data_IF_138775580580
#
_entry.id   IF_138775580580
#
_cell.length_a   1.000
_cell.length_b   1.000
_cell.length_c   1.000
_cell.angle_alpha   90.00
_cell.angle_beta   90.00
_cell.angle_gamma   90.00
#
_symmetry.space_group_name_H-M   'P 1'
#
loop_
_entity.id
_entity.type
_entity.pdbx_description
1 polymer ?
#
# COMPACT_ATOMS: atom_id res chain seq x y z
N UNK A 1 -7.79 -8.47 1.31
CA UNK A 1 -7.36 -7.36 1.55
C UNK A 1 -7.80 -6.81 3.42
N UNK A 2 -8.05 -7.94 4.09
CA UNK A 2 -8.19 -7.63 5.11
C UNK A 2 -7.52 -9.13 6.18
N UNK A 3 -6.70 -9.05 6.65
CA UNK A 3 -5.99 -9.95 7.62
C UNK A 3 -6.69 -10.72 8.99
N UNK A 4 -6.94 -11.65 9.09
CA UNK A 4 -7.17 -11.88 10.22
C UNK A 4 -6.69 -11.91 11.28
N UNK A 5 -7.51 -11.89 12.59
CA UNK A 5 -7.16 -11.10 13.91
C UNK A 5 -6.21 -12.10 14.88
N UNK A 6 -5.30 -11.73 14.94
CA UNK A 6 -4.41 -12.55 15.73
C UNK A 6 -3.00 -13.75 15.28
N UNK A 7 -2.94 -13.04 14.29
CA UNK A 7 -1.44 -13.75 13.44
C UNK A 7 -0.41 -12.25 13.64
N UNK A 8 -0.23 -12.08 14.88
CA UNK A 8 0.82 -10.42 14.66
C UNK A 8 2.46 -10.56 14.18
N UNK A 9 2.39 -11.83 13.31
CA UNK A 9 4.12 -11.61 13.10
C UNK A 9 3.40 -11.48 11.51
N UNK A 10 2.50 -11.75 10.83
CA UNK A 10 2.03 -11.22 9.18
C UNK A 10 3.23 -11.97 8.37
N UNK A 11 4.07 -12.64 8.85
CA UNK A 11 4.91 -13.21 8.07
C UNK A 11 5.26 -15.14 8.44
N UNK A 12 4.24 -15.89 8.51
CA UNK A 12 3.77 -17.36 8.56
C UNK A 12 3.87 -17.62 7.31
N UNK A 13 4.45 -18.60 7.08
CA UNK A 13 5.08 -19.60 5.55
C UNK A 13 4.20 -20.63 6.18
N UNK A 14 4.00 -21.61 4.73
CA UNK A 14 3.50 -22.63 4.48
C UNK A 14 4.14 -23.56 3.61
N UNK A 15 3.82 -24.85 3.61
CA UNK A 15 4.89 -25.25 2.48
C UNK A 15 4.28 -24.91 1.20
N UNK A 16 5.03 -25.07 0.02
CA UNK A 16 5.01 -23.85 -1.32
C UNK A 16 3.66 -24.70 -2.07
N UNK A 17 2.73 -24.06 -2.67
CA UNK A 17 1.16 -24.69 -2.87
C UNK A 17 1.67 -25.14 -3.98
N UNK A 18 0.74 -26.29 -5.01
CA UNK A 18 0.46 -26.39 -5.79
C UNK A 18 0.38 -25.77 -7.14
N UNK A 19 1.28 -26.41 -8.00
CA UNK A 19 1.46 -25.23 -9.43
C UNK A 19 2.18 -23.75 -8.91
N UNK A 20 2.57 -23.81 -7.87
CA UNK A 20 4.00 -22.46 -7.26
C UNK A 20 5.26 -23.22 -6.89
N UNK A 21 5.46 -24.01 -7.17
CA UNK A 21 6.50 -24.40 -7.26
C UNK A 21 7.91 -24.28 -7.60
N UNK A 22 8.90 -23.80 -7.14
CA UNK A 22 10.66 -23.58 -7.67
C UNK A 22 10.84 -24.60 -7.74
N UNK A 23 12.40 -24.60 -8.96
CA UNK A 23 13.49 -25.53 -8.95
C UNK A 23 14.29 -24.81 -8.09
N UNK A 24 14.51 -25.58 -7.04
CA UNK A 24 15.57 -25.44 -5.95
C UNK A 24 16.89 -26.06 -6.23
N UNK A 25 17.26 -26.26 -7.25
CA UNK A 25 18.49 -26.88 -7.91
C UNK A 25 19.24 -25.45 -8.63
N UNK A 26 18.34 -25.15 -9.54
CA UNK A 26 18.44 -23.78 -10.52
C UNK A 26 18.93 -22.75 -9.76
N UNK A 27 18.11 -22.09 -8.10
CA UNK A 27 18.24 -21.10 -7.33
C UNK A 27 18.74 -21.07 -6.73
N UNK A 28 19.57 -22.58 -6.24
CA UNK A 28 20.55 -22.84 -5.21
C UNK A 28 22.11 -22.05 -6.07
N UNK A 29 22.14 -22.85 -7.41
CA UNK A 29 23.14 -22.41 -8.48
C UNK A 29 23.47 -20.98 -8.46
N UNK A 30 22.20 -20.56 -8.85
CA UNK A 30 21.90 -18.92 -9.11
C UNK A 30 22.16 -17.94 -7.70
N UNK A 31 22.00 -18.36 -7.02
CA UNK A 31 22.36 -17.55 -5.22
C UNK A 31 24.07 -18.09 -5.27
N UNK A 32 24.31 -19.15 -5.13
CA UNK A 32 26.12 -19.23 -5.23
C UNK A 32 26.64 -18.29 -6.16
N UNK A 33 26.23 -18.20 -7.07
CA UNK A 33 27.05 -17.23 -8.14
C UNK A 33 27.19 -15.74 -7.74
N UNK A 34 25.56 -15.75 -7.34
CA UNK A 34 25.25 -13.90 -7.44
C UNK A 34 25.71 -13.72 -5.70
N UNK A 35 25.63 -14.38 -4.81
CA UNK A 35 25.87 -13.81 -3.26
C UNK A 35 26.73 -14.76 -2.51
N UNK A 36 27.89 -15.13 -3.20
CA UNK A 36 29.08 -15.61 -2.82
C UNK A 36 29.68 -15.70 -1.61
N UNK A 37 29.54 -14.25 -0.73
CA UNK A 37 30.35 -14.24 0.19
C UNK A 37 28.69 -14.78 1.41
N UNK A 38 27.75 -14.05 1.11
CA UNK A 38 26.18 -14.42 2.31
C UNK A 38 25.57 -15.61 2.23
N UNK A 39 25.71 -16.30 0.93
CA UNK A 39 24.78 -17.60 1.03
C UNK A 39 25.24 -19.02 1.40
N UNK A 40 24.50 -19.93 1.85
CA UNK A 40 25.49 -21.20 1.88
C UNK A 40 24.18 -22.32 1.68
N UNK A 41 24.59 -23.51 0.72
CA UNK A 41 23.74 -24.31 0.50
C UNK A 41 23.45 -25.30 1.69
N UNK A 42 22.79 -26.41 1.98
CA UNK A 42 21.06 -26.64 1.06
C UNK A 42 20.15 -25.17 1.39
N UNK A 43 19.17 -24.94 0.47
CA UNK A 43 18.50 -24.14 0.47
C UNK A 43 16.97 -24.58 0.90
N UNK A 44 16.38 -24.35 1.82
CA UNK A 44 15.26 -24.35 2.25
C UNK A 44 13.68 -23.44 1.11
N UNK A 45 13.40 -23.66 0.99
CA UNK A 45 11.84 -23.04 0.63
C UNK A 45 11.00 -23.20 1.15
N UNK A 46 9.90 -22.05 1.78
CA UNK A 46 8.81 -22.22 1.81
C UNK A 46 8.10 -20.95 1.42
N UNK A 47 6.66 -21.31 1.27
CA UNK A 47 5.61 -20.01 0.41
C UNK A 47 4.94 -18.89 1.57
N UNK A 48 5.04 -17.48 1.85
CA UNK A 48 4.62 -16.92 2.97
C UNK A 48 2.50 -17.21 2.26
N UNK A 49 1.99 -17.55 3.65
CA UNK A 49 0.58 -17.29 3.41
C UNK A 49 -0.01 -16.08 2.71
N UNK A 50 0.34 -14.46 3.19
CA UNK A 50 0.11 -13.68 2.98
C UNK A 50 0.90 -13.05 1.82
N UNK A 51 0.02 -12.12 0.96
CA UNK A 51 0.76 -11.40 -0.75
C UNK A 51 0.75 -12.13 -1.80
N UNK A 52 -0.80 -11.35 -2.25
CA UNK A 52 -1.12 -11.84 -3.34
C UNK A 52 -1.12 -11.65 -4.63
N UNK A 53 -0.03 -10.80 -4.95
CA UNK A 53 -0.23 -9.57 -6.37
C UNK A 53 0.98 -10.42 -6.90
N UNK A 54 2.64 -10.77 -6.50
CA UNK A 54 3.49 -11.87 -6.76
C UNK A 54 3.80 -12.40 -5.86
N UNK A 55 4.01 -13.85 -6.73
CA UNK A 55 4.36 -14.50 -5.60
C UNK A 55 5.90 -14.57 -5.03
N UNK A 56 5.54 -14.58 -3.13
CA UNK A 56 6.72 -14.12 -2.52
C UNK A 56 6.74 -15.88 -1.33
N UNK A 57 8.23 -15.79 -1.48
CA UNK A 57 8.83 -17.01 -0.87
C UNK A 57 9.99 -16.86 0.42
N UNK A 58 10.20 -17.35 1.38
CA UNK A 58 10.50 -17.49 2.23
C UNK A 58 11.93 -18.62 1.87
N UNK A 59 13.24 -18.15 1.94
CA UNK A 59 14.10 -19.12 1.91
C UNK A 59 14.98 -18.79 3.19
N UNK A 60 15.72 -19.76 3.50
CA UNK A 60 17.00 -20.32 4.43
C UNK A 60 17.86 -20.88 4.11
N UNK A 61 18.58 -20.58 4.38
CA UNK A 61 20.17 -20.84 3.63
C UNK A 61 20.76 -22.12 5.40
N UNK A 62 21.88 -22.58 4.74
CA UNK A 62 22.67 -23.84 6.44
C UNK A 62 22.98 -22.83 6.95
N UNK A 63 23.27 -21.91 6.82
CA UNK A 63 24.00 -20.60 8.12
C UNK A 63 22.79 -20.17 8.55
N UNK A 64 21.12 -20.54 8.55
CA UNK A 64 20.18 -20.07 8.81
C UNK A 64 19.56 -18.63 8.62
N UNK A 65 20.22 -17.73 7.53
CA UNK A 65 20.60 -16.95 7.31
C UNK A 65 18.82 -16.69 6.55
N UNK A 66 17.92 -15.84 6.85
CA UNK A 66 16.70 -15.85 6.37
C UNK A 66 16.72 -13.92 5.46
N UNK A 67 15.71 -15.14 4.25
CA UNK A 67 15.53 -14.28 3.09
C UNK A 67 14.07 -14.34 2.23
N UNK A 68 13.96 -13.36 1.46
CA UNK A 68 12.65 -13.00 0.63
C UNK A 68 13.02 -13.41 -1.09
N UNK A 69 12.06 -14.33 -1.49
CA UNK A 69 12.18 -14.43 -2.96
C UNK A 69 11.10 -13.79 -3.51
N UNK A 70 10.47 -12.69 -4.17
CA UNK A 70 9.45 -12.29 -5.36
C UNK A 70 9.67 -12.17 -6.55
N UNK A 71 8.50 -12.79 -7.17
CA UNK A 71 8.44 -13.52 -8.38
C UNK A 71 7.62 -12.98 -9.23
N UNK A 72 7.77 -13.20 -10.32
CA UNK A 72 6.80 -12.77 -11.17
C UNK A 72 5.60 -13.94 -11.28
N UNK A 73 4.19 -13.52 -11.59
CA UNK A 73 3.10 -14.76 -11.09
C UNK A 73 3.28 -15.48 -12.93
N UNK A 74 3.26 -17.21 -12.62
CA UNK A 74 3.26 -17.89 -14.21
C UNK A 74 2.40 -17.74 -14.81
N UNK A 75 2.59 -17.54 -16.44
CA UNK A 75 1.87 -17.39 -17.61
C UNK A 75 1.87 -16.40 -18.30
N UNK A 76 1.07 -15.81 -19.12
CA UNK A 76 0.88 -14.34 -19.68
C UNK A 76 0.42 -13.36 -18.81
N UNK A 77 1.49 -11.98 -18.91
CA UNK A 77 1.13 -10.84 -18.53
C UNK A 77 -0.15 -9.98 -19.06
N UNK A 78 -0.65 -9.55 -18.09
CA UNK A 78 -2.30 -9.14 -18.89
C UNK A 78 -1.30 -7.59 -19.27
N UNK A 79 -0.23 -6.84 -18.93
CA UNK A 79 0.31 -5.51 -19.40
C UNK A 79 1.66 -6.06 -19.02
N UNK A 80 2.86 -5.39 -19.50
CA UNK A 80 4.34 -5.46 -19.26
C UNK A 80 4.41 -4.69 -18.05
N UNK A 81 3.44 -3.52 -17.65
CA UNK A 81 3.73 -2.58 -16.34
C UNK A 81 3.58 -3.53 -15.61
N UNK A 82 2.61 -4.61 -15.29
CA UNK A 82 1.69 -5.50 -14.42
C UNK A 82 3.09 -6.47 -13.76
N UNK A 83 2.99 -6.63 -12.38
CA UNK A 83 3.94 -7.20 -11.79
C UNK A 83 5.55 -7.09 -12.06
N UNK A 84 6.10 -6.27 -12.17
CA UNK A 84 7.13 -5.37 -12.67
C UNK A 84 8.10 -5.42 -11.81
N UNK A 85 8.50 -7.09 -10.99
CA UNK A 85 9.05 -7.18 -10.20
C UNK A 85 10.66 -6.29 -10.39
N UNK A 86 10.82 -5.89 -11.43
CA UNK A 86 12.33 -5.24 -11.82
C UNK A 86 12.04 -4.09 -10.91
N UNK A 87 10.83 -3.00 -11.27
CA UNK A 87 10.66 -1.75 -10.82
C UNK A 87 10.80 -1.76 -9.39
N UNK A 88 10.09 -3.00 -9.01
CA UNK A 88 10.38 -3.03 -7.75
C UNK A 88 12.23 -3.23 -6.69
N UNK A 89 12.78 -3.99 -7.18
CA UNK A 89 13.90 -4.57 -6.97
C UNK A 89 14.59 -2.94 -7.02
N UNK A 90 14.69 -1.97 -8.41
CA UNK A 90 15.13 -0.78 -8.38
C UNK A 90 14.78 0.21 -7.34
N UNK A 91 13.64 0.15 -6.89
CA UNK A 91 13.20 1.36 -6.14
C UNK A 91 13.85 0.88 -4.64
N UNK A 92 13.86 -0.31 -4.33
CA UNK A 92 14.69 -0.58 -3.11
C UNK A 92 15.60 -0.75 -2.88
N UNK A 93 16.66 -0.89 -3.78
CA UNK A 93 18.09 -0.52 -4.54
C UNK A 93 18.92 0.97 -4.06
N UNK A 94 17.65 1.85 -4.56
CA UNK A 94 18.22 2.76 -4.79
C UNK A 94 18.18 3.61 -3.43
N UNK A 95 17.19 3.34 -3.01
CA UNK A 95 16.59 3.63 -1.34
C UNK A 95 17.30 2.79 -0.66
N UNK A 96 17.75 2.24 -0.42
CA UNK A 96 18.54 1.33 0.86
C UNK A 96 19.93 1.94 0.77
N UNK A 97 20.68 1.43 -0.66
CA UNK A 97 22.18 1.96 -0.94
C UNK A 97 22.24 3.51 -0.77
N UNK A 98 20.97 4.64 -1.11
CA UNK A 98 21.67 5.61 -1.15
C UNK A 98 20.92 6.95 -0.31
N UNK A 99 20.18 6.39 0.56
CA UNK A 99 19.24 6.99 1.46
C UNK A 99 19.12 6.38 2.88
N UNK A 100 18.39 7.41 3.93
CA UNK A 100 17.85 6.66 5.52
C UNK A 100 16.53 5.53 5.21
N UNK A 101 15.76 5.93 3.97
CA UNK A 101 14.40 5.08 4.04
C UNK A 101 14.56 3.84 4.76
N UNK A 102 13.94 3.48 5.44
CA UNK A 102 14.11 2.10 6.22
C UNK A 102 13.56 0.98 4.81
N UNK A 103 13.96 0.26 4.07
CA UNK A 103 13.73 -0.62 2.90
C UNK A 103 14.95 -1.96 3.22
N UNK A 104 14.00 -3.37 2.91
CA UNK A 104 14.69 -4.35 2.53
C UNK A 104 15.95 -4.70 2.12
N UNK A 105 17.34 -4.85 2.55
CA UNK A 105 18.53 -4.65 1.77
C UNK A 105 17.82 -5.70 0.21
N UNK A 106 18.33 -5.29 -1.08
CA UNK A 106 17.70 -6.22 -2.23
C UNK A 106 19.40 -7.00 -2.63
N UNK A 107 19.37 -8.03 -2.82
CA UNK A 107 20.73 -8.73 -3.24
C UNK A 107 21.02 -9.44 -4.69
N UNK A 108 19.76 -9.55 -5.07
CA UNK A 108 20.01 -9.89 -6.52
C UNK A 108 18.91 -9.85 -7.51
N UNK A 109 18.80 -9.31 -8.54
CA UNK A 109 18.02 -9.30 -9.32
C UNK A 109 18.09 -10.08 -10.48
N UNK A 110 17.22 -11.53 -11.05
CA UNK A 110 17.28 -12.33 -12.35
C UNK A 110 16.19 -12.13 -13.22
N UNK A 111 16.24 -12.13 -14.21
CA UNK A 111 15.71 -11.54 -15.18
C UNK A 111 15.79 -12.71 -16.50
N UNK A 112 16.67 -13.50 -16.36
CA UNK A 112 17.18 -14.83 -16.92
C UNK A 112 16.07 -15.70 -16.42
N UNK A 113 15.12 -16.12 -17.56
CA UNK A 113 14.03 -16.99 -17.68
C UNK A 113 13.99 -18.31 -17.29
N UNK A 114 15.52 -18.38 -18.04
CA UNK A 114 15.37 -20.50 -17.58
C UNK A 114 16.03 -20.58 -16.74
N UNK A 115 16.37 -19.92 -15.52
CA UNK A 115 16.20 -20.21 -14.00
C UNK A 115 15.05 -20.78 -13.38
N UNK A 116 14.00 -19.55 -13.25
CA UNK A 116 12.81 -20.10 -12.70
C UNK A 116 11.63 -19.55 -13.59
N UNK A 117 11.80 -19.60 -14.70
CA UNK A 117 10.83 -19.56 -15.97
C UNK A 117 10.14 -17.80 -15.96
N UNK A 118 9.80 -17.65 -14.73
CA UNK A 118 9.94 -15.63 -14.84
C UNK A 118 10.83 -15.19 -14.07
N UNK A 119 10.94 -13.96 -14.31
CA UNK A 119 11.75 -12.82 -13.42
C UNK A 119 11.66 -12.98 -12.05
N UNK A 120 12.90 -12.54 -10.79
CA UNK A 120 12.63 -12.88 -9.50
C UNK A 120 13.40 -11.71 -9.13
N UNK A 121 13.38 -11.40 -8.08
CA UNK A 121 14.74 -10.89 -7.31
C UNK A 121 14.60 -11.57 -5.80
N UNK A 122 15.86 -11.51 -5.08
CA UNK A 122 15.81 -11.83 -3.75
C UNK A 122 16.45 -10.77 -2.55
N UNK A 123 15.99 -10.46 -1.40
CA UNK A 123 16.30 -9.38 -0.46
C UNK A 123 15.85 -10.00 0.96
N UNK A 124 16.49 -8.96 2.16
CA UNK A 124 16.46 -9.43 3.31
C UNK A 124 14.99 -9.72 3.46
N UNK A 125 15.21 -10.71 4.56
CA UNK A 125 13.74 -11.05 4.92
C UNK A 125 14.26 -9.98 6.90
N UNK A 126 13.20 -9.35 6.84
CA UNK A 126 13.18 -8.34 7.70
C UNK A 126 11.81 -8.97 9.52
N UNK A 127 13.10 -9.29 10.08
CA UNK A 127 12.06 -10.01 11.42
C UNK A 127 11.69 -9.03 12.18
N UNK A 128 10.36 -8.91 12.76
CA UNK A 128 9.27 -7.62 12.71
C UNK A 128 8.23 -7.87 12.95
N UNK A 129 7.44 -6.66 13.28
CA UNK A 129 5.93 -7.46 13.55
C UNK A 129 5.49 -6.15 12.47
N UNK A 130 4.17 -6.90 12.13
CA UNK A 130 3.72 -6.33 11.18
C UNK A 130 1.84 -5.97 12.14
N UNK A 131 1.35 -4.95 11.82
CA UNK A 131 0.29 -4.33 12.14
C UNK A 131 -0.86 -4.18 10.95
N UNK A 132 -2.10 -4.96 11.60
CA UNK A 132 -3.03 -4.54 10.56
C UNK A 132 -4.23 -3.88 11.14
N UNK A 133 -4.09 -4.19 12.29
CA UNK A 133 -5.34 -3.17 13.30
C UNK A 133 -4.83 -1.44 13.41
N UNK A 134 -5.80 -0.92 13.14
CA UNK A 134 -5.48 0.51 13.37
C UNK A 134 -5.46 1.26 14.49
N UNK A 135 -6.20 0.39 15.21
CA UNK A 135 -5.88 1.28 17.03
C UNK A 135 -4.92 0.14 17.49
N UNK A 136 -4.18 -0.17 17.05
CA UNK A 136 -2.79 -1.29 17.63
C UNK A 136 -3.44 -1.84 18.74
N UNK A 137 -4.30 -2.25 18.82
CA UNK A 137 -4.95 -2.84 19.94
C UNK A 137 -3.76 -3.82 20.80
N UNK A 138 -3.12 -4.27 20.53
CA UNK A 138 -2.14 -5.31 20.94
C UNK A 138 -0.58 -4.77 21.81
N UNK A 139 -0.91 -3.71 21.07
CA UNK A 139 0.34 -2.38 21.63
C UNK A 139 -0.43 -1.50 23.05
N UNK A 140 0.56 -1.81 24.16
CA UNK A 140 0.30 -1.16 25.16
C UNK A 140 -0.11 0.00 25.04
N UNK A 141 -1.01 1.10 25.65
CA UNK A 141 -1.45 1.80 24.81
C UNK A 141 -0.75 3.57 25.12
N UNK A 142 0.55 3.27 26.18
CA UNK A 142 0.95 4.38 26.32
C UNK A 142 2.22 4.39 24.91
N UNK A 143 2.52 3.23 24.53
CA UNK A 143 3.19 3.23 23.18
C UNK A 143 3.12 3.58 22.29
N UNK A 144 1.60 3.54 21.99
CA UNK A 144 0.79 3.87 20.22
C UNK A 144 1.63 4.89 19.25
N UNK A 145 1.45 6.08 20.49
CA UNK A 145 1.70 6.92 19.63
C UNK A 145 3.02 7.14 18.96
N UNK A 146 4.02 6.50 19.71
CA UNK A 146 5.43 6.50 18.94
C UNK A 146 5.65 5.89 17.83
N UNK A 147 4.45 4.87 18.11
CA UNK A 147 4.58 3.91 16.36
C UNK A 147 4.00 4.44 15.51
N UNK A 148 3.01 5.13 15.56
CA UNK A 148 2.45 6.27 14.54
C UNK A 148 3.18 7.16 14.24
N UNK A 149 3.92 8.09 14.91
CA UNK A 149 4.81 9.01 14.67
C UNK A 149 6.14 8.17 14.05
N UNK A 150 6.50 7.33 14.39
CA UNK A 150 7.59 6.51 13.61
C UNK A 150 7.14 5.96 12.17
N UNK A 151 6.01 5.69 12.29
CA UNK A 151 5.30 5.45 10.34
C UNK A 151 5.46 6.94 9.73
N UNK A 152 5.16 7.85 10.00
CA UNK A 152 5.19 8.95 9.82
C UNK A 152 6.75 9.81 9.37
N UNK A 153 7.43 9.68 10.28
CA UNK A 153 8.76 9.41 9.91
C UNK A 153 9.19 9.32 8.37
N UNK A 154 8.93 7.71 8.76
CA UNK A 154 9.21 7.32 7.42
C UNK A 154 8.89 7.63 6.84
N UNK A 155 7.69 7.81 6.66
CA UNK A 155 6.78 8.97 4.99
C UNK A 155 7.45 9.57 4.74
N UNK A 156 7.62 10.70 5.53
CA UNK A 156 8.58 11.92 5.58
C UNK A 156 9.98 11.47 4.68
N UNK A 157 10.81 10.72 5.18
CA UNK A 157 11.84 10.51 4.93
C UNK A 157 11.94 9.83 3.17
N UNK A 158 10.77 9.31 3.00
CA UNK A 158 10.82 8.56 1.63
C UNK A 158 10.18 9.82 0.35
N UNK A 159 9.58 10.80 1.09
CA UNK A 159 8.90 12.09 0.48
C UNK A 159 9.99 12.94 0.30
N UNK A 160 10.91 12.70 1.22
CA UNK A 160 12.42 13.76 1.32
C UNK A 160 13.49 12.89 0.45
N UNK A 161 13.17 11.85 -0.45
CA UNK A 161 14.25 11.45 -0.72
C UNK A 161 14.74 11.84 -2.03
N UNK A 162 15.83 12.25 -2.54
CA UNK A 162 16.04 12.83 -3.96
C UNK A 162 16.13 12.05 -4.90
N UNK A 163 15.19 11.48 -5.24
CA UNK A 163 15.11 10.51 -6.62
C UNK A 163 15.34 11.12 -7.58
N UNK A 164 15.90 12.14 -8.06
CA UNK A 164 17.11 12.19 -9.10
C UNK A 164 17.97 11.36 -9.22
N UNK A 165 18.77 12.33 -7.80
CA UNK A 165 20.23 11.89 -7.67
C UNK A 165 20.41 10.58 -7.27
N UNK A 166 19.75 9.54 -7.09
CA UNK A 166 19.50 8.37 -6.73
C UNK A 166 19.11 7.38 -8.08
N UNK A 167 18.77 7.65 -8.81
CA UNK A 167 19.19 6.93 -10.26
C UNK A 167 17.36 6.50 -10.67
N UNK A 168 16.34 7.45 -10.08
CA UNK A 168 14.97 6.96 -9.94
C UNK A 168 14.35 8.34 -11.17
N UNK A 169 15.17 9.40 -11.53
CA UNK A 169 14.78 10.12 -12.42
C UNK A 169 13.48 10.11 -13.19
N UNK A 170 13.53 8.43 -13.98
CA UNK A 170 12.90 8.06 -14.75
C UNK A 170 12.28 6.81 -14.20
N UNK A 171 11.71 7.17 -13.36
CA UNK A 171 10.93 6.06 -12.61
C UNK A 171 9.34 6.17 -12.63
N UNK A 172 8.55 7.33 -13.14
CA UNK A 172 7.58 7.52 -13.24
C UNK A 172 7.47 8.66 -14.10
N UNK A 173 6.27 9.35 -13.87
CA UNK A 173 6.02 10.57 -15.33
C UNK A 173 6.19 11.56 -13.67
N UNK A 174 7.36 12.46 -14.07
CA UNK A 174 7.01 13.72 -13.73
C UNK A 174 6.01 14.35 -13.83
N UNK A 175 5.28 15.34 -12.64
CA UNK A 175 4.30 15.96 -12.73
C UNK A 175 2.74 15.74 -13.38
N UNK A 176 2.03 16.43 -12.83
CA UNK A 176 0.12 16.21 -12.73
C UNK A 176 -0.16 15.16 -12.60
N UNK A 177 0.21 14.40 -11.54
CA UNK A 177 -0.15 12.99 -10.78
C UNK A 177 -1.60 13.11 -10.43
N UNK A 178 -2.61 14.06 -9.47
CA UNK A 178 -3.63 13.93 -9.29
C UNK A 178 -4.61 13.42 -10.95
N UNK A 179 -4.14 14.78 -11.76
CA UNK A 179 -5.12 14.70 -13.45
C UNK A 179 -4.98 13.17 -14.05
N UNK A 180 -3.36 12.87 -13.84
CA UNK A 180 -3.39 11.55 -14.70
C UNK A 180 -4.37 10.44 -13.96
N UNK A 181 -4.03 10.58 -12.62
CA UNK A 181 -5.23 9.44 -11.78
C UNK A 181 -6.60 9.45 -11.83
N UNK A 182 -6.61 10.85 -11.69
CA UNK A 182 -8.35 10.86 -11.97
C UNK A 182 -8.98 10.46 -13.42
N UNK A 183 -7.89 10.85 -14.41
CA UNK A 183 -8.26 9.95 -15.66
C UNK A 183 -8.47 8.94 -15.69
N UNK A 184 -7.38 8.26 -15.35
CA UNK A 184 -7.22 6.88 -15.29
C UNK A 184 -7.94 6.00 -14.55
N UNK A 185 -8.25 6.60 -13.29
CA UNK A 185 -9.41 5.70 -12.62
C UNK A 185 -10.86 5.74 -13.21
N UNK A 186 -11.33 7.35 -13.96
CA UNK A 186 -12.48 7.57 -14.30
C UNK A 186 -12.50 6.67 -15.43
N UNK A 187 -11.72 6.26 -16.19
CA UNK A 187 -12.12 5.40 -17.61
C UNK A 187 -11.96 3.66 -16.76
N UNK A 188 -11.37 3.02 -15.75
CA UNK A 188 -10.99 2.07 -15.21
C UNK A 188 -12.71 1.90 -14.21
N UNK A 189 -13.20 3.02 -14.02
CA UNK A 189 -14.69 2.87 -13.02
C UNK A 189 -15.78 2.42 -14.03
N UNK A 190 -15.73 3.56 -15.41
CA UNK A 190 -16.31 3.38 -16.70
C UNK A 190 -16.62 1.91 -17.38
N UNK A 191 -15.38 1.45 -17.39
CA UNK A 191 -15.21 -0.03 -18.01
C UNK A 191 -15.87 -1.15 -16.68
N UNK A 192 -15.46 -0.89 -15.16
CA UNK A 192 -16.53 -1.80 -14.55
C UNK A 192 -17.59 -1.36 -14.14
N UNK A 193 -18.50 -0.28 -14.47
CA UNK A 193 -19.60 -0.39 -13.83
C UNK A 193 -20.50 -1.00 -15.25
N UNK A 194 -19.65 -0.85 -16.39
CA UNK A 194 -20.94 -1.51 -17.80
C UNK A 194 -20.61 -3.11 -17.39
N UNK A 195 -19.54 -3.90 -16.83
CA UNK A 195 -19.66 -5.29 -16.24
C UNK A 195 -21.21 -5.52 -16.14
N UNK A 196 -21.77 -7.10 -16.98
CA UNK A 196 -23.16 -7.28 -16.51
C UNK A 196 -22.40 -8.88 -16.13
N UNK A 197 -23.48 -9.23 -14.95
CA UNK A 197 -23.45 -11.02 -14.69
C UNK A 197 -24.76 -11.24 -15.79
N UNK A 198 -24.51 -12.91 -15.82
CA UNK A 198 -25.67 -13.81 -16.23
C UNK A 198 -27.21 -13.37 -16.07
N UNK A 199 -27.58 -12.82 -15.17
CA UNK A 199 -29.00 -12.07 -15.46
C UNK A 199 -28.96 -10.77 -15.82
N UNK A 200 -27.82 -9.90 -16.56
CA UNK A 200 -27.85 -9.03 -17.06
C UNK A 200 -28.02 -7.89 -16.56
N UNK A 201 -27.32 -7.82 -14.51
CA UNK A 201 -27.24 -7.10 -14.00
C UNK A 201 -26.21 -6.64 -14.11
N UNK A 202 -25.63 -5.38 -14.50
CA UNK A 202 -24.67 -4.21 -14.51
C UNK A 202 -24.62 -4.21 -13.01
N UNK A 203 -22.49 -4.20 -12.74
CA UNK A 203 -22.11 -3.36 -11.69
C UNK A 203 -22.92 -2.08 -11.23
N UNK A 204 -22.92 -1.39 -12.36
CA UNK A 204 -23.47 0.28 -11.98
C UNK A 204 -22.34 1.60 -11.98
N UNK A 205 -22.68 2.54 -11.63
CA UNK A 205 -21.71 3.82 -11.91
C UNK A 205 -21.26 4.24 -10.32
N UNK A 206 -20.39 4.57 -9.65
CA UNK A 206 -20.06 4.93 -8.50
C UNK A 206 -21.31 5.94 -8.48
N UNK A 207 -21.75 6.69 -6.99
CA UNK A 207 -22.49 7.57 -6.92
C UNK A 207 -22.16 9.19 -7.34
N UNK A 208 -22.95 9.73 -7.86
CA UNK A 208 -22.35 11.11 -8.03
C UNK A 208 -21.21 11.39 -8.90
N UNK A 209 -21.05 10.02 -8.83
CA UNK A 209 -19.06 10.39 -10.05
C UNK A 209 -19.30 11.36 -11.08
N UNK A 210 -20.13 12.15 -11.69
CA UNK A 210 -20.16 13.09 -12.46
C UNK A 210 -19.68 14.23 -12.02
N UNK A 211 -20.42 14.67 -11.04
CA UNK A 211 -20.25 15.39 -10.14
C UNK A 211 -19.02 15.84 -9.36
N UNK A 212 -18.65 14.32 -8.50
CA UNK A 212 -17.66 14.48 -7.96
C UNK A 212 -16.30 14.30 -9.02
N UNK A 213 -16.47 14.35 -10.34
CA UNK A 213 -15.24 14.39 -11.14
C UNK A 213 -14.92 15.98 -11.35
N UNK A 214 -16.48 16.36 -11.65
CA UNK A 214 -16.07 18.24 -11.88
C UNK A 214 -15.17 18.82 -10.49
N UNK A 215 -15.64 18.51 -9.31
CA UNK A 215 -15.08 18.47 -8.21
C UNK A 215 -13.72 18.65 -7.97
N UNK A 216 -13.02 17.76 -8.22
CA UNK A 216 -11.72 17.42 -8.45
C UNK A 216 -10.95 18.09 -9.26
N UNK A 217 -11.91 18.58 -10.21
CA UNK A 217 -11.11 19.76 -11.81
C UNK A 217 -10.82 21.16 -10.71
N UNK A 218 -12.28 21.35 -9.92
CA UNK A 218 -11.90 23.15 -9.80
C UNK A 218 -11.44 22.75 -8.03
N UNK A 219 -11.35 21.94 -7.54
CA UNK A 219 -9.89 22.05 -6.16
C UNK A 219 -9.23 20.99 -6.26
N UNK A 220 -8.20 21.05 -7.24
CA UNK A 220 -6.61 20.11 -7.20
C UNK A 220 -6.23 21.53 -6.65
N UNK A 221 -5.01 20.55 -5.57
CA UNK A 221 -3.66 20.85 -5.57
C UNK A 221 -2.88 21.37 -6.31
N UNK A 222 -2.18 21.81 -5.73
CA UNK A 222 -0.35 22.39 -6.53
C UNK A 222 -0.34 20.94 -6.83
N UNK A 223 0.77 21.02 -7.88
CA UNK A 223 1.23 19.65 -8.53
C UNK A 223 2.86 20.03 -7.73
N UNK A 224 3.24 18.25 -7.25
CA UNK A 224 4.39 18.28 -6.69
C UNK A 224 4.94 16.72 -6.54
N UNK A 225 5.85 16.52 -6.67
CA UNK A 225 6.84 15.61 -7.20
C UNK A 225 7.75 14.89 -6.47
N UNK A 226 7.53 13.70 -5.41
CA UNK A 226 8.31 12.57 -5.03
C UNK A 226 8.32 11.22 -5.39
N UNK A 227 9.09 10.38 -4.78
CA UNK A 227 8.89 9.13 -5.26
C UNK A 227 7.13 8.50 -4.36
N UNK A 228 6.57 8.18 -4.62
CA UNK A 228 5.41 7.64 -4.40
C UNK A 228 5.05 6.41 -4.00
N UNK A 229 5.26 5.76 -2.72
CA UNK A 229 5.10 4.35 -2.53
C UNK A 229 3.72 3.75 -3.48
N UNK A 230 2.33 4.26 -3.05
CA UNK A 230 1.25 4.08 -3.84
C UNK A 230 0.74 3.30 -3.05
N UNK A 231 0.86 2.45 -2.39
CA UNK A 231 0.05 1.94 -0.94
C UNK A 231 1.00 2.29 0.27
N UNK A 232 0.73 2.47 0.62
CA UNK A 232 1.31 3.56 1.55
C UNK A 232 0.31 2.87 2.82
N UNK A 233 0.15 1.75 4.01
CA UNK A 233 -0.59 1.81 4.92
C UNK A 233 0.08 1.22 5.91
N UNK A 234 -0.33 0.80 7.33
CA UNK A 234 0.11 0.05 8.37
C UNK A 234 0.60 -1.33 8.22
N UNK A 235 -0.07 -1.64 7.72
CA UNK A 235 0.22 -3.09 7.21
C UNK A 235 1.30 -3.70 5.81
N UNK A 236 2.03 -2.69 5.18
CA UNK A 236 2.87 -2.45 4.50
C UNK A 236 4.17 -2.47 5.37
N UNK A 237 4.47 -1.79 6.70
CA UNK A 237 5.00 -1.56 7.38
C UNK A 237 5.52 -2.45 8.46
N UNK A 238 7.05 -2.57 8.50
CA UNK A 238 7.57 -3.74 9.21
C UNK A 238 8.08 -3.08 10.63
N UNK A 239 7.53 -3.10 11.70
CA UNK A 239 7.91 -2.77 13.32
C UNK A 239 9.10 -3.69 13.85
N UNK A 240 10.20 -2.83 14.63
CA UNK A 240 11.12 -3.61 15.38
C UNK A 240 10.69 -4.86 16.30
N UNK A 241 10.79 -5.87 16.29
CA UNK A 241 10.58 -6.99 17.08
C UNK A 241 9.59 -6.23 18.66
N UNK A 242 10.69 -5.48 19.56
CA UNK A 242 10.46 -5.10 20.78
C UNK A 242 10.60 -3.56 20.62
N UNK A 243 10.48 -2.85 19.75
CA UNK A 243 10.69 -1.08 19.75
C UNK A 243 9.83 -0.60 18.68
N UNK A 244 9.33 0.65 18.91
CA UNK A 244 7.94 1.22 18.10
C UNK A 244 9.03 2.22 16.95
N UNK A 245 10.01 1.03 16.35
CA UNK A 245 10.94 1.67 15.08
C UNK A 245 10.72 1.00 13.56
N UNK A 246 10.00 1.93 12.91
CA UNK A 246 9.84 0.98 11.80
C UNK A 246 11.30 0.83 11.25
N UNK A 247 11.53 -0.46 10.77
CA UNK A 247 12.53 -1.37 9.99
C UNK A 247 12.79 -1.58 8.56
N UNK A 248 11.10 -1.41 8.04
CA UNK A 248 11.18 -1.79 6.74
C UNK A 248 9.69 -1.18 6.33
N UNK A 249 9.66 -0.98 5.07
CA UNK A 249 8.46 -0.50 4.10
C UNK A 249 8.27 -1.53 3.21
N UNK A 250 7.08 -2.11 2.97
CA UNK A 250 7.31 -3.38 2.02
C UNK A 250 5.78 -2.93 0.57
N UNK A 251 5.99 -3.69 -0.55
CA UNK A 251 4.64 -4.05 -1.50
C UNK A 251 4.99 -2.38 -1.77
N UNK A 252 6.37 -2.43 -3.05
CA UNK A 252 6.95 -1.28 -3.54
C UNK A 252 5.93 -1.64 -5.52
N UNK A 253 4.80 -2.23 -5.41
CA UNK A 253 4.18 -2.82 -6.37
C UNK A 253 3.71 -1.63 -7.53
N UNK A 254 3.08 -0.90 -6.70
CA UNK A 254 2.07 0.72 -6.83
C UNK A 254 3.03 1.83 -7.40
N UNK A 255 4.49 1.64 -6.99
CA UNK A 255 5.38 2.83 -6.27
C UNK A 255 5.45 3.23 -8.09
N UNK A 256 5.83 5.00 -7.76
CA UNK A 256 5.84 5.85 -8.79
C UNK A 256 6.45 7.15 -8.40
N UNK A 257 6.88 7.98 -9.36
CA UNK A 257 6.79 9.72 -8.93
C UNK A 257 5.83 9.80 -8.97
N UNK A 258 5.45 10.70 -7.89
CA UNK A 258 3.87 10.89 -7.75
C UNK A 258 3.80 12.24 -6.68
N UNK A 259 2.54 12.33 -5.96
CA UNK A 259 2.24 13.65 -5.16
C UNK A 259 2.61 12.71 -3.78
N UNK A 260 3.39 13.86 -2.85
CA UNK A 260 3.25 13.00 -1.73
C UNK A 260 2.04 13.35 -0.98
N UNK A 261 1.53 14.03 -0.94
CA UNK A 261 -0.61 13.50 -0.03
C UNK A 261 -0.71 12.91 -0.47
N UNK A 262 -0.56 12.04 -1.72
CA UNK A 262 -1.26 10.78 -1.97
C UNK A 262 -1.33 9.38 -1.16
N UNK A 263 -0.29 9.53 -0.68
CA UNK A 263 0.65 8.26 0.23
C UNK A 263 -0.13 8.65 2.01
N UNK A 264 0.31 10.18 2.37
CA UNK A 264 -0.42 10.40 3.46
C UNK A 264 -1.79 10.31 3.49
N UNK A 265 -2.71 10.74 2.53
CA UNK A 265 -4.08 10.70 2.72
C UNK A 265 -4.57 8.87 2.86
N UNK A 266 -3.67 8.31 2.16
CA UNK A 266 -4.15 6.87 1.97
C UNK A 266 -3.59 6.38 3.26
N UNK A 267 -2.36 6.50 4.26
CA UNK A 267 -2.40 6.33 5.54
C UNK A 267 -3.31 6.28 6.15
N UNK A 268 -3.69 7.80 6.21
CA UNK A 268 -4.88 8.37 7.15
C UNK A 268 -6.40 8.25 6.87
N UNK A 269 -6.69 7.00 5.90
CA UNK A 269 -7.77 6.92 5.52
C UNK A 269 -8.70 6.20 6.55
N UNK A 270 -8.45 5.73 7.76
CA UNK A 270 -8.98 5.07 8.85
C UNK A 270 -9.33 6.18 9.27
N UNK A 271 -8.77 6.88 9.69
CA UNK A 271 -9.42 8.35 10.69
C UNK A 271 -10.43 9.30 10.13
N UNK A 272 -10.55 8.95 8.42
CA UNK A 272 -11.57 10.08 7.85
C UNK A 272 -12.86 8.64 7.23
N UNK A 273 -12.61 7.73 7.55
CA UNK A 273 -13.56 6.28 7.04
C UNK A 273 -14.97 6.32 8.24
N UNK A 274 -15.72 7.07 8.16
CA UNK A 274 -16.83 6.56 8.99
C UNK A 274 -17.73 5.36 9.56
N UNK A 275 -18.26 5.12 10.89
CA UNK A 275 -18.38 3.81 11.27
C UNK A 275 -19.32 2.87 10.27
N UNK A 276 -20.34 3.26 9.34
CA UNK A 276 -20.78 2.53 8.30
C UNK A 276 -19.81 1.25 7.56
N UNK A 277 -18.59 1.65 7.45
CA UNK A 277 -17.58 0.40 6.84
C UNK A 277 -17.27 -0.85 7.72
N UNK A 278 -16.50 -1.62 7.16
CA UNK A 278 -16.71 -2.55 8.17
C UNK A 278 -15.91 -2.73 9.22
N UNK A 279 -15.80 -3.20 10.42
CA UNK A 279 -14.81 -3.55 11.99
C UNK A 279 -13.27 -3.37 11.52
N UNK A 280 -12.66 -2.30 12.05
CA UNK A 280 -11.46 -1.92 11.83
C UNK A 280 -11.09 -1.17 10.90
N UNK A 281 -11.48 -0.92 10.11
CA UNK A 281 -11.01 0.34 8.84
C UNK A 281 -11.48 1.83 9.44
N UNK A 282 -12.64 1.49 10.52
CA UNK A 282 -12.79 3.27 10.71
C UNK A 282 -12.45 3.60 11.90
N UNK A 283 -12.32 4.86 11.74
CA UNK A 283 -11.35 5.00 13.41
C UNK A 283 -12.71 6.57 13.98
N UNK A 284 -13.33 7.17 12.50
CA UNK A 284 -13.54 8.74 12.79
C UNK A 284 -14.95 8.71 13.50
N UNK A 285 -15.28 7.37 13.76
CA UNK A 285 -16.43 7.62 14.61
C UNK A 285 -16.55 6.94 16.27
N UNK A 286 -15.37 6.78 16.35
CA UNK A 286 -14.88 5.85 17.58
C UNK A 286 -14.86 6.39 18.46
N UNK A 287 -15.63 6.11 20.42
CA UNK A 287 -15.34 7.17 21.14
C UNK A 287 -14.53 7.32 21.27
N UNK A 288 -14.06 8.90 21.73
CA UNK A 288 -12.78 9.58 22.19
C UNK A 288 -13.08 9.58 24.51
N UNK A 289 -11.83 9.73 24.45
CA UNK A 289 -10.21 9.69 23.76
C UNK A 289 -9.75 7.87 23.18
N UNK A 290 -8.76 7.98 22.33
CA UNK A 290 -8.18 6.78 21.49
C UNK A 290 -7.26 6.94 22.38
N UNK A 291 -6.29 5.81 22.61
CA UNK A 291 -4.79 5.55 22.86
C UNK A 291 -3.84 5.71 21.73
N UNK A 292 -4.26 6.03 20.65
CA UNK A 292 -3.71 6.94 18.85
C UNK A 292 -3.81 7.93 19.05
N UNK A 293 -2.68 8.58 18.35
CA UNK A 293 -2.54 10.02 17.61
C UNK A 293 -4.14 10.27 17.10
N UNK A 294 -4.54 11.61 17.30
CA UNK A 294 -5.48 12.07 15.88
C UNK A 294 -4.86 12.36 14.71
N UNK A 295 -6.10 12.24 13.35
CA UNK A 295 -4.87 12.53 12.31
C UNK A 295 -4.59 14.49 12.54
N UNK A 296 -5.09 15.13 12.92
CA UNK A 296 -4.31 16.36 12.93
C UNK A 296 -3.18 16.22 13.52
N UNK A 297 -3.07 15.53 14.49
CA UNK A 297 -1.70 15.47 15.16
C UNK A 297 -0.72 14.94 14.40
N UNK A 298 -0.80 13.86 13.46
CA UNK A 298 0.26 13.37 12.32
C UNK A 298 0.22 14.13 11.30
N UNK A 299 -1.16 15.08 10.56
CA UNK A 299 -0.44 15.82 9.66
C UNK A 299 0.65 16.77 10.27
N UNK A 300 0.34 17.62 11.31
CA UNK A 300 1.22 18.19 12.04
C UNK A 300 2.60 18.06 11.91
N UNK A 301 2.66 17.01 12.53
CA UNK A 301 3.64 16.34 12.31
C UNK A 301 4.53 15.72 10.80
N UNK A 302 3.73 15.40 10.01
CA UNK A 302 4.42 14.84 8.42
C UNK A 302 4.64 16.41 7.97
N UNK A 303 3.77 17.53 8.24
CA UNK A 303 4.16 19.14 8.05
C UNK A 303 5.38 19.36 8.46
N UNK A 304 6.01 19.13 9.72
CA UNK A 304 7.45 19.40 10.41
C UNK A 304 8.12 18.89 9.90
N UNK A 305 8.12 17.69 9.55
CA UNK A 305 9.20 16.82 9.36
C UNK A 305 9.47 16.86 7.81
N UNK A 306 8.64 17.46 6.97
CA UNK A 306 8.99 17.76 5.59
C UNK A 306 9.33 19.02 5.54
N UNK A 307 9.22 20.21 6.18
CA UNK A 307 9.32 21.79 6.34
C UNK A 307 7.99 22.09 5.39
N UNK A 308 6.92 21.55 5.28
CA UNK A 308 5.66 21.91 4.68
C UNK A 308 4.78 22.95 5.73
N UNK A 309 4.15 24.15 5.25
CA UNK A 309 3.33 25.04 6.10
C UNK A 309 1.92 23.81 6.68
N UNK A 310 1.68 23.99 7.90
CA UNK A 310 0.22 23.51 8.72
C UNK A 310 -0.49 24.66 8.82
N UNK A 311 -1.89 24.82 8.25
CA UNK A 311 -2.68 23.03 7.49
C UNK A 311 -1.58 23.58 6.42
N UNK A 312 -2.54 22.39 6.08
CA UNK A 312 -2.33 21.91 4.07
C UNK A 312 -3.26 22.27 3.90
N UNK A 313 -3.08 22.98 2.60
CA UNK A 313 -3.93 23.72 1.55
C UNK A 313 -5.10 22.42 0.97
N UNK A 314 -6.55 22.93 0.99
CA UNK A 314 -7.06 21.65 0.66
C UNK A 314 -6.87 20.24 0.74
N UNK A 315 -6.87 20.21 1.71
CA UNK A 315 -6.32 18.49 2.24
C UNK A 315 -8.18 17.82 2.05
N UNK A 316 -8.69 18.43 2.05
CA UNK A 316 -10.05 17.82 1.89
C UNK A 316 -10.27 17.10 0.43
N UNK A 317 -9.06 17.95 -0.65
CA UNK A 317 -9.19 16.93 -2.03
C UNK A 317 -8.20 16.08 -1.42
N UNK A 318 -7.41 16.09 -1.08
CA UNK A 318 -6.41 14.98 -0.92
C UNK A 318 -6.72 13.58 -0.38
N UNK A 319 -8.14 13.64 0.72
CA UNK A 319 -8.78 12.73 1.18
C UNK A 319 -9.91 12.25 0.63
N UNK A 320 -10.85 13.31 0.07
CA UNK A 320 -11.85 12.94 -1.22
C UNK A 320 -10.78 11.91 -2.69
N UNK A 321 -9.57 12.21 -2.83
CA UNK A 321 -9.04 11.20 -3.90
C UNK A 321 -8.64 9.85 -3.40
N UNK A 322 -8.49 10.15 -2.15
CA UNK A 322 -8.41 8.45 -1.42
C UNK A 322 -9.31 7.52 -1.44
N UNK A 323 -11.02 8.62 -1.20
CA UNK A 323 -11.95 7.48 -1.08
C UNK A 323 -12.04 6.93 -2.52
N UNK A 324 -11.97 7.97 -2.91
CA UNK A 324 -12.24 7.95 -5.13
C UNK A 324 -11.44 6.66 -5.91
N UNK A 325 -10.30 6.53 -5.21
CA UNK A 325 -9.48 5.57 -5.36
C UNK A 325 -9.72 4.38 -4.99
N UNK A 326 -10.13 4.09 -3.64
CA UNK A 326 -10.78 3.32 -3.03
C UNK A 326 -12.42 2.63 -3.42
N UNK A 327 -12.99 3.54 -3.79
CA UNK A 327 -14.20 3.52 -4.35
C UNK A 327 -13.84 2.60 -6.18
N UNK A 328 -13.04 3.09 -6.67
CA UNK A 328 -12.46 1.88 -8.36
C UNK A 328 -12.04 0.90 -7.35
N UNK A 329 -10.71 0.60 -6.51
CA UNK A 329 -10.67 -0.75 -6.51
C UNK A 329 -11.59 -1.42 -6.15
N UNK A 330 -12.79 -0.89 -5.37
CA UNK A 330 -13.46 -2.10 -4.71
C UNK A 330 -14.83 -2.14 -5.46
N UNK A 331 -14.83 -1.33 -6.64
CA UNK A 331 -15.61 -1.82 -7.88
C UNK A 331 -15.25 -2.94 -9.03
N UNK A 332 -13.86 -2.43 -9.12
CA UNK A 332 -13.14 -3.73 -9.92
C UNK A 332 -13.31 -4.77 -9.07
N UNK A 333 -13.51 -4.95 -7.80
CA UNK A 333 -13.46 -6.36 -6.74
C UNK A 333 -15.20 -6.88 -7.36
N UNK A 334 -16.01 -6.08 -7.34
CA UNK A 334 -17.48 -6.29 -7.97
C UNK A 334 -17.75 -6.58 -9.24
N UNK A 335 -16.77 -6.19 -9.84
CA UNK A 335 -16.85 -6.11 -12.09
C UNK A 335 -16.44 -7.59 -11.84
N UNK A 336 -15.03 -8.27 -10.79
CA UNK A 336 -14.88 -9.41 -10.78
C UNK A 336 -15.67 -10.53 -10.37
N UNK A 337 -16.44 -10.36 -9.14
CA UNK A 337 -17.03 -11.02 -8.43
C UNK A 337 -18.58 -11.08 -9.90
N UNK A 338 -19.24 -10.26 -10.62
CA UNK A 338 -19.81 -10.34 -11.47
C UNK A 338 -19.24 -11.60 -12.76
N UNK A 339 -17.81 -11.47 -12.73
CA UNK A 339 -17.41 -12.14 -14.03
C UNK A 339 -16.99 -13.63 -13.54
N UNK A 340 -17.74 -14.37 -12.02
CA UNK A 340 -17.23 -15.05 -11.32
C UNK A 340 -15.50 -15.73 -11.57
N UNK A 341 -14.70 -14.43 -11.70
CA UNK A 341 -13.54 -14.55 -11.06
C UNK A 341 -12.87 -14.00 -9.53
N UNK A 342 -13.80 -13.50 -8.94
CA UNK A 342 -13.61 -14.13 -7.31
C UNK A 342 -15.18 -14.30 -6.72
N UNK A 343 -14.72 -14.93 -5.73
CA UNK A 343 -15.80 -15.51 -4.91
C UNK A 343 -16.24 -15.89 -3.27
N UNK A 344 -14.82 -15.38 -2.74
CA UNK A 344 -14.05 -15.28 -1.72
C UNK A 344 -14.99 -14.39 -0.68
N UNK A 345 -15.40 -14.85 0.22
CA UNK A 345 -16.52 -13.59 1.56
C UNK A 345 -15.41 -12.58 1.56
N UNK A 346 -14.04 -12.40 1.76
CA UNK A 346 -13.50 -11.11 1.86
C UNK A 346 -13.25 -10.32 0.31
N UNK A 347 -13.41 -10.91 -0.52
CA UNK A 347 -14.01 -10.38 -2.12
C UNK A 347 -15.29 -9.72 -1.80
N UNK A 348 -16.04 -10.31 -1.16
CA UNK A 348 -17.87 -10.03 -1.47
C UNK A 348 -17.59 -8.63 -0.58
N UNK A 349 -16.98 -8.57 0.59
CA UNK A 349 -17.31 -7.96 2.05
C UNK A 349 -16.50 -6.22 1.21
N UNK A 350 -15.57 -6.61 0.50
CA UNK A 350 -14.69 -5.68 -0.28
C UNK A 350 -15.49 -4.92 -1.12
N UNK A 351 -16.03 -5.66 -2.00
CA UNK A 351 -17.02 -5.28 -2.98
C UNK A 351 -17.91 -4.38 -2.52
N UNK A 352 -18.73 -4.47 -1.50
CA UNK A 352 -19.63 -3.75 -0.63
C UNK A 352 -19.10 -1.68 -0.92
N UNK A 353 -17.67 -2.11 -0.76
CA UNK A 353 -17.43 -1.05 0.02
C UNK A 353 -17.07 0.29 -1.17
N UNK A 354 -17.24 0.36 -2.55
CA UNK A 354 -17.32 0.98 -3.77
C UNK A 354 -18.56 2.21 -3.67
N UNK A 355 -19.57 1.70 -3.26
CA UNK A 355 -20.35 2.73 -3.28
C UNK A 355 -20.44 3.94 -1.46
N UNK A 356 -20.53 3.50 -0.36
CA UNK A 356 -19.89 3.81 0.78
C UNK A 356 -18.89 4.97 0.97
N UNK A 357 -17.37 4.48 0.02
CA UNK A 357 -16.50 5.48 -0.76
C UNK A 357 -16.98 6.30 -1.51
N UNK A 358 -17.68 6.21 -2.46
CA UNK A 358 -18.01 7.24 -3.65
C UNK A 358 -19.32 8.75 -2.80
N UNK A 359 -20.36 7.62 -2.08
CA UNK A 359 -21.36 8.74 -0.96
C UNK A 359 -20.10 9.90 -0.26
N UNK A 360 -18.55 8.69 0.45
CA UNK A 360 -18.19 10.08 1.23
C UNK A 360 -17.47 10.79 0.30
N UNK A 361 -16.76 10.40 -1.00
CA UNK A 361 -16.44 11.32 -2.08
C UNK A 361 -17.66 12.48 -2.12
N UNK A 362 -18.58 12.03 -2.55
CA UNK A 362 -19.68 13.40 -2.56
C UNK A 362 -19.85 14.31 -1.47
N UNK A 363 -19.53 13.73 -0.29
CA UNK A 363 -20.17 14.45 1.28
C UNK A 363 -19.28 15.37 1.80
N UNK A 364 -17.76 14.92 1.25
CA UNK A 364 -16.41 15.71 1.29
C UNK A 364 -16.41 17.06 0.07
N UNK A 365 -17.28 16.33 -0.73
CA UNK A 365 -16.92 17.66 -2.14
C UNK A 365 -18.37 18.41 -1.88
N UNK A 366 -19.23 18.14 -0.89
CA UNK A 366 -20.21 19.23 -0.71
C UNK A 366 -19.92 19.80 0.87
N UNK A 367 -18.81 19.67 1.10
CA UNK A 367 -18.50 20.54 2.58
C UNK A 367 -18.42 19.24 4.04
N UNK A 368 -19.07 18.55 3.68
CA UNK A 368 -18.80 17.34 4.99
C UNK A 368 -17.64 17.33 5.78
N UNK A 369 -17.79 17.11 6.99
CA UNK A 369 -16.84 16.83 8.15
C UNK A 369 -15.87 15.70 7.36
N UNK A 370 -14.33 16.08 7.48
CA UNK A 370 -13.43 15.09 7.45
C UNK A 370 -13.29 14.53 8.82
N UNK A 371 -13.72 14.73 9.75
CA UNK A 371 -13.04 14.06 11.03
C UNK A 371 -14.71 14.30 12.02
N UNK A 372 -14.51 12.90 13.10
CA UNK A 372 -15.57 12.80 13.98
C UNK A 372 -15.86 13.66 15.09
N UNK A 373 -14.61 14.34 15.43
CA UNK A 373 -14.49 15.51 16.23
C UNK A 373 -15.20 17.06 15.96
N UNK A 374 -16.07 16.84 17.21
CA UNK A 374 -16.25 18.15 17.38
C UNK A 374 -15.42 19.10 17.66
N UNK A 375 -15.01 19.84 17.13
CA UNK A 375 -14.28 20.92 17.14
C UNK A 375 -14.35 21.95 18.66
N UNK A 376 -13.44 21.81 19.80
CA UNK A 376 -13.69 22.12 21.09
C UNK A 376 -13.76 23.59 20.95
N UNK A 377 -13.24 24.34 19.86
CA UNK A 377 -13.24 25.99 19.64
C UNK A 377 -14.46 26.37 18.70
N UNK A 378 -15.07 25.77 18.18
CA UNK A 378 -16.17 26.44 17.44
C UNK A 378 -17.12 27.55 18.09
N UNK A 379 -17.14 26.93 19.36
CA UNK A 379 -18.39 27.84 20.34
C UNK A 379 -17.78 29.22 20.77
N UNK A 380 -16.57 29.79 19.94
CA UNK A 380 -16.16 30.77 20.29
C UNK A 380 -15.61 31.85 19.22
N UNK A 381 -16.36 31.66 18.38
CA UNK A 381 -16.47 32.76 17.13
C UNK A 381 -17.95 33.26 16.79
#
# INVERSE_FOLDING_TARGET
>A
MFNQPGNEHGQGTSAVREGMQIDVGKLTAYLQKHMPEGFRAPLEVRQFQLGQSNPTYFLKDANSTRYVLRKKPPGALISQTAHAVEREYKVLHALGTRTNVPVPKVYALCEDKEVLGTPFYVMEFLEGRIFSDNLLSTVPKQDRRAYYFSIIDTLARLHKAPFREIGLENYGKAGGFYERQIRRLLQVSNAQASVIDEAGEAVGPLYKLSSSIQWFKNNMVADEVTICHGDFKLDNVVFHPTQSTVIGLLDWELSTIGHPLSDLANLLLPFYTPGVFPEGMAVMEMKRPLAIPEAEELVQEYCRLTGRQYPIPKWDFCVAFAFFRLAVIAQGIAARIKRKQASSANARQAAKLFQPCAHRVADIAAGGRLTGAVNPNASKL
#
